data_IF_396174116466
#
_entry.id   IF_396174116466
#
_cell.length_a   1.000
_cell.length_b   1.000
_cell.length_c   1.000
_cell.angle_alpha   90.00
_cell.angle_beta   90.00
_cell.angle_gamma   90.00
#
_symmetry.space_group_name_H-M   'P 1'
#
loop_
_entity.id
_entity.type
_entity.pdbx_description
1 polymer ?
#
# COMPACT_ATOMS: atom_id res chain seq x y z
N UNK A 1 -10.27 7.05 3.14
CA UNK A 1 -9.93 6.53 4.37
C UNK A 1 -11.58 5.75 4.84
N UNK A 2 -11.34 3.92 4.51
CA UNK A 2 -12.28 3.09 4.20
C UNK A 2 -12.94 2.72 3.06
N UNK A 3 -11.78 2.62 2.32
CA UNK A 3 -12.22 2.12 0.66
C UNK A 3 -11.62 0.84 0.59
N UNK A 4 -11.93 -0.72 0.31
CA UNK A 4 -10.96 -1.73 -0.20
C UNK A 4 -9.98 -2.05 -1.35
N UNK A 5 -9.99 -0.49 -1.97
CA UNK A 5 -8.62 -0.64 -2.45
C UNK A 5 -7.98 0.83 -2.21
N UNK A 6 -6.53 0.85 -2.51
CA UNK A 6 -5.96 2.32 -2.48
C UNK A 6 -6.32 3.66 -3.36
N UNK A 7 -6.71 4.92 -2.97
CA UNK A 7 -6.95 5.72 -4.02
C UNK A 7 -5.43 5.66 -4.61
N UNK A 8 -5.59 5.86 -6.55
CA UNK A 8 -4.64 5.89 -6.93
C UNK A 8 -4.54 6.97 -7.79
N UNK A 9 -5.46 8.01 -7.94
CA UNK A 9 -5.46 9.08 -8.30
C UNK A 9 -5.21 10.62 -7.37
N UNK A 10 -4.15 11.26 -8.14
CA UNK A 10 -3.75 12.14 -7.01
C UNK A 10 -5.00 13.41 -7.31
N UNK A 11 -5.67 13.71 -8.08
CA UNK A 11 -6.86 14.59 -8.35
C UNK A 11 -7.46 14.24 -7.15
N UNK A 12 -8.31 13.27 -6.91
CA UNK A 12 -9.55 12.59 -6.10
C UNK A 12 -8.91 12.30 -4.90
N UNK A 13 -7.57 12.11 -4.93
CA UNK A 13 -6.76 12.32 -3.58
C UNK A 13 -6.85 14.03 -2.96
N UNK A 14 -6.52 15.11 -3.67
CA UNK A 14 -6.40 16.32 -3.41
C UNK A 14 -7.52 16.62 -2.91
N UNK A 15 -8.97 16.24 -3.92
CA UNK A 15 -10.62 17.04 -3.88
C UNK A 15 -10.86 16.16 -2.04
N UNK A 16 -10.21 15.46 -1.47
CA UNK A 16 -10.20 14.74 -0.19
C UNK A 16 -9.88 15.43 0.80
N UNK A 17 -8.67 15.00 0.49
CA UNK A 17 -7.36 15.60 1.60
C UNK A 17 -6.61 16.49 1.87
N UNK A 18 -7.07 17.74 0.46
CA UNK A 18 -6.66 18.94 0.75
C UNK A 18 -5.82 19.88 1.79
N UNK A 19 -7.48 19.61 3.04
CA UNK A 19 -7.48 20.53 3.76
C UNK A 19 -6.63 19.44 5.39
N UNK A 20 -6.60 18.69 5.20
CA UNK A 20 -6.31 17.59 6.21
C UNK A 20 -4.73 17.11 5.82
N UNK A 21 -3.74 17.58 5.22
CA UNK A 21 -2.35 17.38 4.49
C UNK A 21 -1.56 18.57 4.12
N UNK A 22 -0.13 18.46 4.70
CA UNK A 22 0.26 19.90 4.55
C UNK A 22 0.76 19.71 2.69
N UNK A 23 1.24 18.53 1.90
CA UNK A 23 1.31 18.34 0.77
C UNK A 23 0.80 17.41 -0.08
N UNK A 24 0.47 17.29 -1.19
CA UNK A 24 0.40 16.30 -2.15
C UNK A 24 1.25 16.31 -3.37
N UNK A 25 1.95 15.01 -3.53
CA UNK A 25 2.72 14.70 -4.70
C UNK A 25 2.04 13.89 -5.51
N UNK A 26 1.75 14.20 -6.82
CA UNK A 26 1.65 13.60 -7.95
C UNK A 26 3.00 12.71 -8.73
N UNK A 27 2.82 11.61 -8.09
CA UNK A 27 3.65 10.33 -8.65
C UNK A 27 3.63 9.92 -9.76
N UNK A 28 2.36 10.24 -10.76
CA UNK A 28 1.96 9.54 -11.80
C UNK A 28 1.25 8.12 -11.39
N UNK A 29 0.85 7.07 -12.30
CA UNK A 29 0.02 5.96 -11.97
C UNK A 29 1.14 5.23 -11.44
N UNK A 30 0.30 4.93 -10.07
CA UNK A 30 0.97 3.84 -9.06
C UNK A 30 0.15 2.16 -9.21
N UNK A 31 0.69 1.25 -9.09
CA UNK A 31 -0.46 -0.17 -8.89
C UNK A 31 -1.42 -0.29 -7.81
N UNK A 32 -2.28 -0.51 -8.33
CA UNK A 32 -3.20 -0.55 -7.06
C UNK A 32 -3.26 -1.95 -5.90
N UNK A 33 -2.10 -2.80 -6.21
CA UNK A 33 -1.80 -4.40 -5.38
C UNK A 33 -0.82 -3.59 -4.15
N UNK A 34 -1.91 -4.16 -2.84
CA UNK A 34 -1.33 -3.95 -1.76
C UNK A 34 0.09 -4.88 -1.76
N UNK A 35 1.10 -4.41 -0.73
CA UNK A 35 2.56 -5.07 -0.23
C UNK A 35 2.26 -6.52 0.23
N UNK A 36 2.91 -7.34 0.08
CA UNK A 36 3.10 -8.31 1.06
C UNK A 36 3.53 -8.06 2.36
N UNK A 37 2.78 -8.82 3.47
CA UNK A 37 3.48 -8.64 5.13
C UNK A 37 3.70 -9.81 5.35
N UNK A 38 4.49 -9.61 5.81
CA UNK A 38 5.38 -11.11 6.64
C UNK A 38 5.49 -10.69 7.85
N UNK A 39 5.28 -11.92 8.83
CA UNK A 39 5.44 -11.44 10.36
C UNK A 39 7.22 -12.08 10.41
N UNK A 40 7.89 -11.21 11.00
CA UNK A 40 9.62 -11.72 11.34
C UNK A 40 9.42 -11.84 12.71
N UNK A 41 8.38 -11.64 13.75
CA UNK A 41 8.50 -12.43 15.19
C UNK A 41 8.95 -13.47 15.45
N UNK A 42 8.01 -14.49 14.38
CA UNK A 42 7.98 -15.60 14.48
C UNK A 42 9.15 -16.85 13.62
N UNK A 43 9.85 -17.66 14.22
CA UNK A 43 10.41 -18.40 13.22
C UNK A 43 10.06 -19.53 13.38
N UNK A 44 9.81 -20.50 11.60
CA UNK A 44 10.18 -19.27 10.04
C UNK A 44 9.27 -18.15 10.52
N UNK A 45 9.81 -17.66 9.72
CA UNK A 45 8.74 -16.20 9.23
C UNK A 45 7.14 -16.40 8.31
N UNK A 46 6.63 -15.76 8.76
CA UNK A 46 4.75 -16.45 8.22
C UNK A 46 4.26 -14.98 7.18
N UNK A 47 3.67 -15.46 6.17
CA UNK A 47 2.82 -14.49 5.74
C UNK A 47 1.83 -14.52 6.14
N UNK A 48 1.66 -12.92 6.52
CA UNK A 48 0.13 -12.39 7.21
C UNK A 48 -0.96 -11.93 6.23
N UNK A 49 0.01 -11.53 5.04
CA UNK A 49 -1.30 -11.01 3.40
C UNK A 49 -0.05 -11.47 2.32
N UNK A 50 -0.58 -11.67 1.62
CA UNK A 50 0.20 -11.91 0.10
C UNK A 50 -0.34 -11.27 -0.62
N UNK A 51 0.69 -9.89 -0.76
CA UNK A 51 0.19 -9.16 -2.16
C UNK A 51 1.10 -8.51 -3.34
N UNK A 52 1.80 -7.39 -3.55
CA UNK A 52 2.82 -7.94 -5.12
C UNK A 52 4.06 -8.16 -5.09
N UNK A 53 4.44 -8.38 -3.33
CA UNK A 53 6.15 -9.00 -3.82
C UNK A 53 5.72 -10.23 -3.68
N UNK A 54 6.59 -11.04 -4.84
CA UNK A 54 6.83 -12.41 -4.59
C UNK A 54 7.13 -13.21 -2.98
N UNK A 55 6.98 -14.27 -3.42
CA UNK A 55 7.58 -15.37 -2.22
C UNK A 55 9.15 -15.45 -2.20
N UNK A 56 10.28 -15.13 -3.08
CA UNK A 56 11.19 -15.05 -3.42
C UNK A 56 12.16 -14.45 -1.53
N UNK A 57 12.60 -15.74 -1.55
CA UNK A 57 13.55 -15.14 0.14
C UNK A 57 12.96 -15.83 1.12
N UNK A 58 11.86 -16.57 1.12
CA UNK A 58 10.93 -16.92 1.91
C UNK A 58 11.19 -18.76 2.57
N UNK A 59 12.07 -19.00 1.87
CA UNK A 59 12.49 -20.92 1.67
C UNK A 59 13.91 -20.92 2.57
#
# INVERSE_FOLDING_TARGET
PGNDTPETDALEIRDRLEHEVDLIIDGGNCGYEATTVINLVEIPPQVMRQGKGTEHGLD
#
